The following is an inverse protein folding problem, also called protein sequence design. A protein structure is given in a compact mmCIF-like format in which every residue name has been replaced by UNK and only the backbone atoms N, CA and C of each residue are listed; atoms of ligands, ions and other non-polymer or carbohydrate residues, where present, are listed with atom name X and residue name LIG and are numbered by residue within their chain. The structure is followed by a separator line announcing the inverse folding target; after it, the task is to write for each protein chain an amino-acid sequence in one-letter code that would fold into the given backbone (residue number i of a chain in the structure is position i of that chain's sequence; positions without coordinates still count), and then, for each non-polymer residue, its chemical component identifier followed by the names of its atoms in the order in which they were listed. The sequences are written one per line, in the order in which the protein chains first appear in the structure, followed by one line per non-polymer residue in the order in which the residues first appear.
data_IF_130734436800
#
_entry.id   IF_130734436800
#
_cell.length_a   1.000
_cell.length_b   1.000
_cell.length_c   1.000
_cell.angle_alpha   90.00
_cell.angle_beta   90.00
_cell.angle_gamma   90.00
#
_symmetry.space_group_name_H-M   'P 1'
#
loop_
_entity.id
_entity.type
_entity.pdbx_description
1 polymer ?
#
# COMPACT_ATOMS: atom_id res chain seq x y z
N UNK A 1 -10.18 8.21 -4.85
CA UNK A 1 -8.93 7.36 -4.48
C UNK A 1 -7.81 6.77 -5.64
N UNK A 2 -7.13 6.79 -5.91
CA UNK A 2 -6.27 6.32 -6.88
C UNK A 2 -5.35 5.16 -6.16
N UNK A 3 -5.21 3.70 -6.75
CA UNK A 3 -4.51 2.79 -6.46
C UNK A 3 -3.50 2.32 -7.82
N UNK A 4 -2.51 2.47 -6.90
CA UNK A 4 -1.04 1.83 -8.15
C UNK A 4 -1.25 0.48 -7.97
N UNK A 5 -1.00 -0.27 -8.41
CA UNK A 5 -0.66 -1.87 -8.28
C UNK A 5 0.48 -1.92 -9.84
N UNK A 6 1.55 -2.63 -8.95
CA UNK A 6 2.69 -3.01 -9.57
C UNK A 6 2.77 -4.49 -9.72
N UNK A 7 3.13 -4.66 -10.93
CA UNK A 7 3.31 -6.53 -10.86
C UNK A 7 5.33 -6.36 -11.03
N UNK A 8 6.12 -6.74 -9.99
CA UNK A 8 7.63 -6.73 -9.64
C UNK A 8 7.90 -7.69 -10.79
N UNK A 9 7.71 -8.88 -11.31
CA UNK A 9 7.99 -9.78 -12.16
C UNK A 9 8.36 -9.08 -13.59
N UNK A 10 7.56 -8.28 -13.76
CA UNK A 10 7.88 -7.63 -15.07
C UNK A 10 7.97 -5.86 -14.92
N UNK A 11 7.88 -5.73 -14.08
CA UNK A 11 8.33 -4.14 -13.17
C UNK A 11 7.17 -3.24 -14.39
N UNK A 12 6.12 -3.60 -14.49
CA UNK A 12 4.74 -2.85 -15.05
C UNK A 12 3.70 -2.63 -14.09
N UNK A 13 3.78 -1.42 -14.21
CA UNK A 13 2.81 -0.65 -13.11
C UNK A 13 1.50 0.10 -14.07
N UNK A 14 0.55 -0.24 -12.85
CA UNK A 14 -1.07 0.47 -13.62
C UNK A 14 -2.18 1.36 -12.59
N UNK A 15 -1.72 2.10 -13.02
CA UNK A 15 -2.48 2.66 -11.95
C UNK A 15 -4.29 3.11 -12.11
N UNK A 16 -5.10 2.98 -11.39
CA UNK A 16 -6.42 2.40 -11.34
C UNK A 16 -7.31 4.08 -10.68
N UNK A 17 -8.04 4.49 -11.11
CA UNK A 17 -9.01 5.94 -10.39
C UNK A 17 -10.64 4.73 -9.89
N UNK A 18 -10.31 4.83 -8.80
CA UNK A 18 -11.22 4.13 -7.84
C UNK A 18 -12.50 5.54 -7.18
N UNK A 19 -13.82 5.43 -7.62
CA UNK A 19 -14.71 6.56 -7.53
C UNK A 19 -15.79 5.33 -6.64
N UNK A 20 -15.75 4.44 -6.57
CA UNK A 20 -16.62 3.99 -5.76
C UNK A 20 -16.20 3.79 -4.67
N UNK A 21 -17.32 4.15 -3.50
CA UNK A 21 -16.64 3.76 -1.71
C UNK A 21 -16.41 2.44 -1.31
N UNK A 22 -17.70 1.96 -1.94
CA UNK A 22 -17.86 0.06 -1.57
C UNK A 22 -16.47 -0.31 -1.38
N UNK A 23 -15.77 -0.40 -2.92
CA UNK A 23 -14.88 -1.15 -3.54
C UNK A 23 -13.64 -0.33 -2.86
N UNK A 24 -13.90 0.47 -2.24
CA UNK A 24 -12.41 0.70 -1.26
C UNK A 24 -12.38 0.83 0.04
N UNK A 25 -13.44 0.61 0.75
CA UNK A 25 -13.54 -0.10 1.99
C UNK A 25 -13.13 -1.10 1.92
N UNK A 26 -12.26 -2.42 0.87
CA UNK A 26 -11.60 -3.45 1.14
C UNK A 26 -10.02 -2.71 1.68
N UNK A 27 -10.11 -1.88 1.23
CA UNK A 27 -8.18 -0.86 1.53
C UNK A 27 -8.40 -0.26 3.04
N UNK A 28 -9.00 -0.24 3.50
CA UNK A 28 -9.40 0.49 5.08
C UNK A 28 -8.88 -0.42 6.04
N UNK A 29 -8.33 0.30 7.14
CA UNK A 29 -7.82 -0.01 8.51
C UNK A 29 -6.94 -1.31 7.68
N UNK A 30 -6.52 -1.35 6.57
CA UNK A 30 -5.26 -1.97 6.09
C UNK A 30 -3.59 -1.62 6.45
N UNK A 31 -2.86 -2.63 7.04
CA UNK A 31 -1.82 -1.99 7.18
C UNK A 31 -0.99 -2.29 5.74
N UNK A 32 0.19 -1.37 6.11
CA UNK A 32 1.29 -1.72 5.20
C UNK A 32 1.71 -3.53 5.51
N UNK A 33 2.18 -4.17 4.27
CA UNK A 33 2.63 -5.77 4.41
C UNK A 33 0.99 -6.53 4.45
N UNK A 34 -0.07 -5.89 4.58
CA UNK A 34 -0.83 -6.98 4.71
C UNK A 34 -1.91 -7.08 3.32
N UNK A 35 -1.72 -8.63 3.12
CA UNK A 35 -2.35 -9.03 2.08
C UNK A 35 -4.35 -8.54 1.76
N UNK A 36 -4.09 -7.91 0.62
CA UNK A 36 -5.78 -7.99 0.67
C UNK A 36 -6.40 -8.84 -0.87
N UNK A 37 -7.54 -9.05 -0.79
CA UNK A 37 -8.41 -9.53 -2.03
C UNK A 37 -8.39 -8.34 -2.82
N UNK A 38 -8.01 -8.58 -4.28
CA UNK A 38 -8.24 -7.69 -5.16
C UNK A 38 -9.84 -7.40 -5.91
N UNK A 39 -10.59 -8.53 -5.90
CA UNK A 39 -12.04 -8.54 -6.41
C UNK A 39 -12.84 -7.34 -6.85
N UNK A 40 -12.49 -6.61 -5.53
CA UNK A 40 -13.39 -5.11 -5.22
C UNK A 40 -12.64 -4.03 -6.48
N UNK A 41 -11.35 -4.53 -7.03
CA UNK A 41 -10.71 -3.84 -8.18
C UNK A 41 -11.31 -3.88 -9.71
N UNK A 42 -11.95 -4.94 -9.78
CA UNK A 42 -12.96 -5.27 -10.91
C UNK A 42 -12.54 -6.39 -11.41
N UNK A 43 -13.44 -7.15 -12.56
CA UNK A 43 -13.21 -8.31 -12.90
C UNK A 43 -12.49 -8.99 -13.46
N UNK A 44 -11.22 -7.82 -13.78
CA UNK A 44 -9.72 -8.36 -14.46
C UNK A 44 -8.73 -8.73 -13.00
N UNK A 45 -8.93 -8.06 -12.08
CA UNK A 45 -8.91 -8.85 -11.18
C UNK A 45 -9.18 -8.99 -9.98
N UNK A 46 -10.15 -10.18 -10.03
CA UNK A 46 -10.57 -10.84 -9.20
C UNK A 46 -9.86 -12.41 -9.19
N UNK A 47 -9.60 -12.90 -8.29
CA UNK A 47 -9.03 -14.18 -7.92
C UNK A 47 -7.36 -13.72 -7.32
N UNK A 48 -7.00 -12.35 -7.55
CA UNK A 48 -5.78 -11.96 -7.54
C UNK A 48 -5.62 -11.34 -5.94
N UNK A 49 -4.82 -11.98 -4.92
CA UNK A 49 -4.02 -11.01 -3.78
C UNK A 49 -3.59 -9.90 -4.28
N UNK A 50 -3.30 -8.70 -3.54
CA UNK A 50 -2.62 -8.06 -3.72
C UNK A 50 -1.79 -7.62 -1.77
N UNK A 51 -0.64 -6.94 -2.12
CA UNK A 51 -0.10 -6.59 -0.88
C UNK A 51 0.09 -5.09 -1.08
N UNK A 52 -0.06 -4.07 0.33
CA UNK A 52 -0.21 -2.69 -0.05
C UNK A 52 1.38 -2.76 1.01
N UNK A 53 1.87 -2.14 -0.42
CA UNK A 53 3.57 -1.52 -0.48
C UNK A 53 2.94 -0.23 0.41
N UNK A 54 2.46 0.68 0.51
CA UNK A 54 2.12 1.58 0.97
C UNK A 54 1.06 2.94 0.44
N UNK A 55 1.45 4.19 0.55
CA UNK A 55 0.41 4.90 0.40
C UNK A 55 0.56 6.08 0.58
N UNK A 56 -0.08 7.54 0.22
CA UNK A 56 0.09 8.65 0.86
C UNK A 56 -1.06 9.07 0.84
N UNK A 57 -1.24 10.12 1.94
CA UNK A 57 -2.24 10.96 2.55
C UNK A 57 -2.68 12.12 1.55
N UNK A 58 -3.88 12.77 1.36
CA UNK A 58 -3.92 13.82 0.80
C UNK A 58 -3.04 14.81 0.92
N UNK A 59 -2.29 15.07 1.73
CA UNK A 59 -1.35 16.14 2.08
C UNK A 59 0.14 15.35 1.58
N UNK A 60 -0.21 14.44 1.03
CA UNK A 60 0.91 14.00 0.49
C UNK A 60 2.25 12.90 1.43
N UNK A 61 1.83 12.77 3.00
CA UNK A 61 2.61 12.02 4.07
C UNK A 61 2.53 10.62 3.66
N UNK A 62 3.85 10.31 3.38
CA UNK A 62 3.70 8.79 3.25
C UNK A 62 3.46 8.01 4.31
N UNK A 63 2.73 7.11 4.39
CA UNK A 63 2.56 5.80 4.86
C UNK A 63 4.11 5.27 5.74
N UNK A 64 4.16 5.28 6.73
CA UNK A 64 4.95 4.52 7.38
C UNK A 64 4.75 2.83 7.77
N UNK A 65 5.76 2.02 7.65
CA UNK A 65 5.36 0.95 8.40
C UNK A 65 6.10 0.73 9.83
N UNK A 66 5.12 0.71 10.97
CA UNK A 66 5.50 0.93 12.33
C UNK A 66 6.56 -0.41 12.51
N UNK A 67 7.90 -0.19 13.02
CA UNK A 67 8.87 -1.02 12.86
C UNK A 67 8.91 -1.93 14.01
N UNK A 68 8.30 -3.11 13.37
CA UNK A 68 7.87 -3.90 14.45
C UNK A 68 8.97 -4.58 15.38
N UNK A 69 8.94 -3.97 16.41
CA UNK A 69 10.14 -4.04 17.59
C UNK A 69 11.64 -5.42 17.57
N UNK A 70 12.18 -4.29 17.46
CA UNK A 70 13.29 -4.92 17.08
C UNK A 70 14.38 -3.30 17.85
N UNK A 71 14.87 -3.55 19.12
CA UNK A 71 15.35 -3.05 19.79
C UNK A 71 16.85 -2.47 19.31
N UNK A 72 17.33 -1.08 18.96
CA UNK A 72 18.37 -0.93 18.71
C UNK A 72 18.60 0.36 18.65
N UNK A 73 18.04 1.50 19.69
CA UNK A 73 18.50 2.89 19.67
C UNK A 73 20.01 2.77 19.25
N UNK A 74 19.96 2.91 17.94
CA UNK A 74 21.32 3.88 17.43
C UNK A 74 21.34 5.44 17.75
N UNK A 75 22.23 5.70 18.52
CA UNK A 75 21.94 7.45 18.69
C UNK A 75 22.08 8.31 17.37
N UNK A 76 21.35 9.22 17.33
CA UNK A 76 21.94 10.22 16.51
C UNK A 76 23.81 10.65 16.34
N UNK A 77 24.37 10.16 15.48
CA UNK A 77 25.56 10.53 15.03
C UNK A 77 25.60 11.65 14.45
N UNK A 78 25.59 12.71 14.85
CA UNK A 78 25.61 13.80 14.57
C UNK A 78 26.16 14.15 13.01
N UNK A 79 25.89 14.77 11.92
CA UNK A 79 26.64 14.93 10.97
C UNK A 79 28.16 15.80 11.09
N UNK A 80 29.20 15.17 10.89
CA UNK A 80 30.60 16.34 10.33
C UNK A 80 29.92 17.32 9.71
#
# INVERSE_FOLDING_TARGET
MKVNISFPATGCQKLIEMVNERKLRTFYEKRMATEVVADALGEKWKGYMVQISGGNDKQGFPMKQAAHWGTFLAPPTRPR
#
